data_IF_148813835872
#
_entry.id   IF_148813835872
#
_cell.length_a   1.000
_cell.length_b   1.000
_cell.length_c   1.000
_cell.angle_alpha   90.00
_cell.angle_beta   90.00
_cell.angle_gamma   90.00
#
_symmetry.space_group_name_H-M   'P 1'
#
loop_
_entity.id
_entity.type
_entity.pdbx_description
1 polymer ?
#
# COMPACT_ATOMS: atom_id res chain seq x y z
N UNK A 1 -10.71 30.17 10.83
CA UNK A 1 -10.27 28.87 10.20
C UNK A 1 -9.86 27.90 11.81
N UNK A 2 -10.08 26.37 11.73
CA UNK A 2 -9.76 25.31 12.88
C UNK A 2 -8.28 24.95 12.51
N UNK A 3 -7.55 24.20 13.19
CA UNK A 3 -6.26 23.89 12.51
C UNK A 3 -6.63 22.41 12.13
N UNK A 4 -7.53 22.00 12.68
CA UNK A 4 -7.82 20.67 11.88
C UNK A 4 -8.41 20.48 10.57
N UNK A 5 -9.15 21.66 10.27
CA UNK A 5 -9.45 21.87 8.79
C UNK A 5 -7.92 22.56 8.03
N UNK A 6 -7.37 23.12 8.48
CA UNK A 6 -6.17 23.80 7.69
C UNK A 6 -5.13 22.30 7.26
N UNK A 7 -5.02 21.61 8.56
CA UNK A 7 -4.33 20.58 8.29
C UNK A 7 -5.02 19.50 7.07
N UNK A 8 -6.78 19.26 7.36
CA UNK A 8 -6.85 18.05 6.10
C UNK A 8 -7.28 18.54 4.79
N UNK A 9 -6.88 20.37 4.84
CA UNK A 9 -5.98 20.58 3.35
C UNK A 9 -5.25 20.78 2.71
N UNK A 10 -4.08 20.81 3.71
CA UNK A 10 -2.93 20.34 3.25
C UNK A 10 -3.07 19.08 2.99
N UNK A 11 -3.76 18.06 3.69
CA UNK A 11 -2.92 16.33 3.25
C UNK A 11 -4.25 16.30 1.76
N UNK A 12 -4.82 16.57 1.97
CA UNK A 12 -5.66 16.64 0.50
C UNK A 12 -5.04 17.05 -0.63
N UNK A 13 -4.35 18.13 -0.51
CA UNK A 13 -3.26 18.56 -1.09
C UNK A 13 -2.04 17.82 -1.83
N UNK A 14 -1.96 17.22 -0.51
CA UNK A 14 -0.63 16.08 -0.88
C UNK A 14 -1.06 14.88 -1.72
N UNK A 15 -2.34 14.15 -1.46
CA UNK A 15 -2.44 13.18 -2.19
C UNK A 15 -3.18 13.29 -3.19
N UNK A 16 -3.98 14.83 -3.68
CA UNK A 16 -3.84 15.19 -5.18
C UNK A 16 -2.42 14.96 -6.06
N UNK A 17 -1.43 15.86 -5.22
CA UNK A 17 -0.09 15.53 -5.73
C UNK A 17 0.59 14.00 -6.10
N UNK A 18 0.02 12.94 -5.04
CA UNK A 18 0.51 11.70 -4.69
C UNK A 18 0.01 11.11 -6.04
N UNK A 19 -1.80 11.79 -6.29
CA UNK A 19 -2.31 10.74 -7.42
C UNK A 19 -1.67 11.32 -8.85
N UNK A 20 -1.32 12.61 -8.72
CA UNK A 20 -1.25 13.00 -10.27
C UNK A 20 0.35 12.65 -10.81
N UNK A 21 1.22 12.13 -9.42
CA UNK A 21 3.01 11.53 -9.59
C UNK A 21 2.63 9.89 -10.06
N UNK A 22 1.58 9.55 -9.35
CA UNK A 22 1.53 8.03 -9.56
C UNK A 22 0.86 7.88 -11.24
N UNK A 23 -0.01 8.66 -12.05
CA UNK A 23 -0.66 8.39 -12.93
C UNK A 23 0.23 9.05 -14.04
N UNK A 24 1.24 9.92 -13.66
CA UNK A 24 2.34 10.34 -14.93
C UNK A 24 3.25 8.87 -14.54
N UNK A 25 3.96 8.45 -13.87
CA UNK A 25 4.53 6.98 -13.38
C UNK A 25 3.66 6.15 -14.38
N UNK A 26 2.41 5.67 -14.14
CA UNK A 26 1.77 4.83 -14.79
C UNK A 26 1.94 5.22 -16.38
N UNK A 27 1.89 6.63 -17.03
CA UNK A 27 2.40 7.24 -18.28
C UNK A 27 3.91 6.45 -18.95
N UNK A 28 4.79 6.83 -18.30
CA UNK A 28 5.68 6.36 -18.16
C UNK A 28 6.34 5.30 -17.99
N UNK A 29 5.39 4.00 -17.56
CA UNK A 29 5.73 2.47 -17.69
C UNK A 29 5.12 2.41 -18.81
N UNK A 30 3.93 2.89 -19.49
CA UNK A 30 3.08 2.56 -20.78
C UNK A 30 4.13 2.98 -21.72
N UNK A 31 4.65 4.10 -22.23
CA UNK A 31 5.35 4.53 -22.61
C UNK A 31 6.86 3.53 -23.37
N UNK A 32 7.51 3.49 -22.01
CA UNK A 32 8.67 2.51 -21.66
C UNK A 32 8.05 1.10 -22.81
N UNK A 33 6.93 0.39 -22.32
CA UNK A 33 6.33 -0.96 -22.89
C UNK A 33 6.47 -0.71 -24.51
N UNK A 34 5.81 0.38 -24.71
CA UNK A 34 5.63 0.78 -26.41
C UNK A 34 7.01 0.73 -26.95
N UNK A 35 7.63 1.61 -26.38
CA UNK A 35 8.60 2.11 -27.05
C UNK A 35 10.15 0.56 -27.22
N UNK A 36 9.69 -0.33 -25.87
CA UNK A 36 10.39 -1.85 -25.77
C UNK A 36 9.86 -2.80 -26.99
N UNK A 37 8.50 -2.33 -27.10
CA UNK A 37 8.17 -3.67 -27.78
C UNK A 37 7.98 -4.76 -26.70
N UNK A 38 8.26 -4.65 -25.70
CA UNK A 38 7.79 -6.21 -25.45
C UNK A 38 7.35 -5.62 -23.51
N UNK A 39 6.29 -6.58 -22.95
CA UNK A 39 6.15 -6.86 -21.94
C UNK A 39 6.42 -7.82 -21.10
N UNK A 40 6.85 -7.74 -19.56
CA UNK A 40 7.47 -8.69 -19.16
C UNK A 40 6.82 -8.54 -17.70
N UNK A 41 6.85 -9.64 -16.95
CA UNK A 41 6.25 -9.34 -15.50
C UNK A 41 6.25 -8.63 -14.48
N UNK A 42 7.86 -7.67 -14.88
CA UNK A 42 8.03 -6.77 -14.41
C UNK A 42 7.63 -5.68 -14.13
N UNK A 43 7.01 -5.64 -15.70
CA UNK A 43 6.22 -4.10 -16.03
C UNK A 43 4.48 -4.63 -15.23
N UNK A 44 4.27 -5.66 -14.95
CA UNK A 44 2.89 -6.52 -14.52
C UNK A 44 2.92 -5.87 -12.97
N UNK A 45 3.75 -6.16 -12.20
CA UNK A 45 4.06 -5.80 -10.94
C UNK A 45 4.50 -4.72 -10.49
N UNK A 46 4.79 -3.83 -11.92
CA UNK A 46 4.75 -2.21 -11.13
C UNK A 46 3.40 -1.77 -11.08
N UNK A 47 2.71 -2.08 -12.16
CA UNK A 47 1.31 -1.52 -12.54
C UNK A 47 0.79 -2.28 -10.69
N UNK A 48 0.73 -3.01 -10.33
CA UNK A 48 0.16 -3.69 -9.04
C UNK A 48 0.25 -2.52 -8.56
N UNK A 49 1.68 -2.13 -8.19
CA UNK A 49 1.83 -1.35 -7.18
C UNK A 49 1.55 -0.06 -7.13
N UNK A 50 1.47 0.81 -8.33
CA UNK A 50 1.08 2.00 -8.93
C UNK A 50 -0.78 1.83 -8.39
N UNK A 51 -1.51 0.91 -8.57
CA UNK A 51 -2.74 0.51 -8.11
C UNK A 51 -3.06 0.21 -6.96
N UNK A 52 -1.96 -0.40 -6.26
CA UNK A 52 -2.30 0.03 -4.52
C UNK A 52 -2.17 1.28 -4.13
N UNK A 53 -1.25 1.88 -4.52
CA UNK A 53 -1.29 3.44 -4.46
C UNK A 53 -2.35 4.30 -4.40
N UNK A 54 -2.72 4.09 -6.06
CA UNK A 54 -3.85 4.95 -6.08
C UNK A 54 -5.15 4.45 -5.10
N UNK A 55 -5.49 3.34 -4.77
CA UNK A 55 -5.94 2.96 -4.01
C UNK A 55 -6.17 3.23 -2.16
N UNK A 56 -5.03 3.46 -1.77
CA UNK A 56 -4.85 4.08 -0.94
C UNK A 56 -5.21 5.76 -0.86
N UNK A 57 -4.90 6.18 -1.84
CA UNK A 57 -5.57 8.09 -1.86
C UNK A 57 -6.97 7.47 -2.39
N UNK A 58 -7.34 7.16 -3.13
CA UNK A 58 -8.81 7.26 -3.27
C UNK A 58 -9.64 6.97 -1.71
N UNK A 59 -9.00 5.65 -1.25
CA UNK A 59 -9.87 5.84 -0.02
C UNK A 59 -9.72 6.55 1.40
N UNK A 60 -8.47 7.48 0.96
CA UNK A 60 -8.44 8.32 2.15
C UNK A 60 -9.18 9.71 1.87
N UNK A 61 -9.62 9.43 0.48
CA UNK A 61 -10.63 10.99 0.20
C UNK A 61 -11.99 10.35 0.10
N UNK A 62 -12.37 9.14 0.17
CA UNK A 62 -13.48 8.78 0.72
C UNK A 62 -13.75 8.75 2.49
N UNK A 63 -12.81 8.16 3.37
CA UNK A 63 -12.92 8.54 4.47
C UNK A 63 -12.23 9.16 5.46
N UNK A 64 -11.28 9.99 5.05
CA UNK A 64 -10.09 11.17 5.78
C UNK A 64 -9.32 10.10 6.12
N UNK A 65 -9.26 8.85 5.95
CA UNK A 65 -8.09 8.06 6.77
C UNK A 65 -7.47 6.93 6.24
N UNK A 66 -5.87 6.98 6.37
CA UNK A 66 -4.89 6.40 5.06
C UNK A 66 -4.99 4.70 6.07
N UNK A 67 -5.72 3.59 5.82
CA UNK A 67 -5.68 2.11 6.27
C UNK A 67 -4.28 1.70 6.49
N UNK A 68 -3.67 1.17 7.58
CA UNK A 68 -2.12 0.74 7.90
C UNK A 68 -2.10 -0.45 6.86
N UNK A 69 -3.76 -1.47 6.41
CA UNK A 69 -2.95 -2.35 5.71
C UNK A 69 -2.39 -1.95 4.15
N UNK A 70 -2.54 -0.89 3.57
CA UNK A 70 -2.02 -0.80 2.22
C UNK A 70 -0.48 -0.90 2.43
N UNK A 71 -0.22 0.21 3.64
CA UNK A 71 0.99 0.10 3.18
C UNK A 71 2.19 -1.04 3.24
N UNK A 72 1.28 -1.88 4.11
CA UNK A 72 2.12 -3.23 4.41
C UNK A 72 2.01 -3.99 3.29
N UNK A 73 1.14 -4.28 2.41
CA UNK A 73 0.66 -4.80 1.17
C UNK A 73 1.65 -4.29 0.14
N UNK A 74 1.88 -2.91 0.02
CA UNK A 74 2.81 -2.97 -1.17
C UNK A 74 4.09 -3.03 -0.53
N UNK A 75 4.62 -2.87 0.47
CA UNK A 75 6.00 -3.51 1.14
C UNK A 75 5.91 -5.04 0.51
N UNK A 76 5.41 -5.94 0.79
CA UNK A 76 5.23 -7.08 0.66
C UNK A 76 5.38 -7.43 -0.99
N UNK A 77 5.06 -6.56 -1.00
CA UNK A 77 4.98 -6.67 -2.99
C UNK A 77 6.14 -6.45 -3.78
N UNK A 78 6.29 -5.28 -3.31
CA UNK A 78 7.97 -4.38 -3.25
C UNK A 78 8.89 -5.62 -2.66
N UNK A 79 8.75 -5.94 -1.65
CA UNK A 79 10.00 -7.31 -1.56
C UNK A 79 9.82 -8.45 -2.22
N UNK A 80 8.66 -8.78 -2.60
CA UNK A 80 8.50 -10.00 -3.77
C UNK A 80 8.97 -10.42 -4.88
N UNK A 81 8.95 -8.76 -5.24
CA UNK A 81 9.16 -8.46 -6.64
C UNK A 81 11.05 -8.39 -6.90
N UNK A 82 11.50 -7.36 -5.45
CA UNK A 82 12.87 -7.63 -5.16
C UNK A 82 13.59 -8.95 -5.49
N UNK A 83 12.79 -9.51 -4.99
CA UNK A 83 13.06 -11.35 -4.66
C UNK A 83 13.54 -12.20 -6.31
N UNK A 84 12.27 -11.56 -6.64
CA UNK A 84 11.79 -12.39 -8.41
C UNK A 84 13.09 -11.97 -9.79
N UNK A 85 13.04 -10.64 -9.04
CA UNK A 85 14.17 -10.28 -10.62
C UNK A 85 15.55 -9.89 -10.20
N UNK A 86 16.19 -9.84 -8.89
CA UNK A 86 17.70 -9.76 -8.26
C UNK A 86 17.98 -11.16 -8.25
N UNK A 87 19.14 -11.67 -8.14
CA UNK A 87 20.18 -12.78 -8.49
C UNK A 87 20.66 -12.38 -6.83
N UNK A 88 19.60 -12.75 -5.67
CA UNK A 88 19.96 -13.30 -4.36
C UNK A 88 20.26 -14.28 -4.06
N UNK A 89 21.48 -14.27 -3.18
CA UNK A 89 21.51 -15.84 -2.76
C UNK A 89 22.24 -15.58 -1.29
N UNK A 90 21.81 -16.76 -0.49
CA UNK A 90 22.58 -16.72 1.03
C UNK A 90 21.30 -15.74 1.89
N UNK A 91 22.24 -15.18 2.73
CA UNK A 91 21.28 -14.34 3.81
C UNK A 91 20.45 -13.21 3.29
N UNK A 92 20.73 -12.68 2.10
CA UNK A 92 20.01 -11.59 1.57
C UNK A 92 18.46 -11.98 0.96
N UNK A 93 18.16 -13.70 0.05
CA UNK A 93 17.25 -13.88 0.11
C UNK A 93 16.34 -14.17 1.28
N UNK A 94 17.07 -14.58 2.34
CA UNK A 94 16.69 -14.78 3.68
C UNK A 94 16.16 -13.94 4.56
N UNK A 95 16.79 -12.82 4.41
CA UNK A 95 16.26 -11.88 5.42
C UNK A 95 15.42 -11.22 4.64
N UNK A 96 14.66 -10.95 3.19
CA UNK A 96 13.92 -10.64 2.70
C UNK A 96 12.91 -11.83 2.88
N UNK A 97 13.00 -12.82 2.63
CA UNK A 97 11.93 -13.86 3.08
C UNK A 97 11.32 -14.00 4.14
N UNK A 98 11.97 -13.54 5.22
CA UNK A 98 11.77 -13.25 7.11
C UNK A 98 10.55 -11.95 6.75
N UNK A 99 11.47 -10.78 5.82
CA UNK A 99 10.52 -9.58 6.13
C UNK A 99 9.45 -9.88 5.77
N UNK A 100 9.09 -10.30 4.64
CA UNK A 100 7.79 -10.83 4.12
C UNK A 100 6.83 -11.68 5.00
N UNK A 101 7.63 -12.62 5.61
CA UNK A 101 6.74 -13.57 6.63
C UNK A 101 6.38 -12.43 8.19
N UNK A 102 7.33 -11.61 8.40
CA UNK A 102 6.99 -10.70 9.49
C UNK A 102 6.10 -9.95 8.92
N UNK A 103 5.94 -9.19 7.98
CA UNK A 103 4.85 -8.26 7.59
C UNK A 103 3.65 -8.86 7.26
N UNK A 104 3.25 -10.35 6.55
CA UNK A 104 2.02 -11.13 6.78
C UNK A 104 1.81 -11.37 8.51
N UNK A 105 2.89 -11.51 9.26
CA UNK A 105 2.25 -11.35 11.21
C UNK A 105 1.63 -10.30 11.35
N UNK A 106 2.40 -9.32 11.09
CA UNK A 106 1.89 -7.81 11.12
C UNK A 106 0.40 -7.96 10.68
N UNK A 107 0.04 -8.28 9.31
CA UNK A 107 -1.49 -8.27 9.05
C UNK A 107 -2.40 -8.48 9.81
N UNK A 108 -1.56 -9.69 9.93
CA UNK A 108 -2.74 -11.34 10.80
C UNK A 108 -2.69 -10.70 12.26
N UNK A 109 -1.81 -9.61 13.25
CA UNK A 109 -2.16 -9.41 14.39
C UNK A 109 -3.09 -7.84 14.14
N UNK A 110 -2.87 -7.37 13.07
CA UNK A 110 -3.97 -5.87 12.98
C UNK A 110 -5.08 -6.25 12.72
N UNK A 111 -5.61 -7.51 12.15
CA UNK A 111 -6.56 -7.95 11.62
C UNK A 111 -7.27 -8.71 13.06
N UNK A 112 -6.56 -9.36 14.06
CA UNK A 112 -6.71 -9.45 15.37
C UNK A 112 -7.55 -8.86 16.28
N UNK A 113 -6.09 -7.68 16.35
CA UNK A 113 -6.86 -6.38 16.97
C UNK A 113 -8.14 -5.87 16.71
N UNK A 114 -8.60 -5.51 15.14
CA UNK A 114 -9.72 -4.78 14.75
C UNK A 114 -11.11 -5.60 15.53
N UNK A 115 -10.62 -7.22 14.97
CA UNK A 115 -11.73 -8.09 15.65
C UNK A 115 -12.20 -8.17 17.20
N UNK A 116 -10.90 -8.02 18.09
CA UNK A 116 -11.14 -7.77 19.47
C UNK A 116 -11.88 -6.30 20.12
N UNK A 117 -11.77 -5.26 19.00
CA UNK A 117 -11.97 -3.62 19.48
C UNK A 117 -14.08 -3.84 19.12
N UNK A 118 -14.14 -4.46 17.73
CA UNK A 118 -15.82 -4.60 17.63
C UNK A 118 -16.30 -5.36 18.73
N UNK A 119 -15.59 -6.50 18.92
CA UNK A 119 -16.16 -7.87 19.99
C UNK A 119 -16.51 -6.72 21.31
N UNK A 120 -15.81 -5.89 21.66
CA UNK A 120 -15.46 -4.93 23.02
C UNK A 120 -16.55 -3.98 22.87
N UNK A 121 -17.23 -3.29 21.46
CA UNK A 121 -17.76 -2.34 21.55
C UNK A 121 -19.21 -3.09 21.29
N UNK A 122 -19.08 -3.97 20.58
CA UNK A 122 -20.22 -4.78 20.40
C UNK A 122 -21.05 -5.34 21.80
N UNK A 123 -20.31 -5.80 23.05
CA UNK A 123 -20.43 -5.62 23.98
C UNK A 123 -21.34 -4.60 24.95
N UNK A 124 -20.23 -3.38 24.63
CA UNK A 124 -20.91 -2.35 25.41
C UNK A 124 -22.36 -2.14 25.12
N UNK A 125 -22.71 -1.87 23.70
CA UNK A 125 -24.03 -1.65 23.10
C UNK A 125 -25.20 -2.37 23.75
N UNK A 126 -24.49 -4.21 23.24
CA UNK A 126 -25.69 -4.69 24.33
C UNK A 126 -26.23 -4.70 25.91
N UNK A 127 -25.19 -3.76 26.65
CA UNK A 127 -25.25 -3.94 27.88
C UNK A 127 -26.05 -2.55 28.67
N UNK A 128 -26.14 -1.76 27.28
CA UNK A 128 -27.20 -0.37 27.55
C UNK A 128 -28.18 -0.82 27.30
#
# INVERSE_FOLDING_TARGET
MKPDEFIHKIETLFHWLIYGMVLFLFGQELISIVESGTINLKNVLTFFIYMEVMQMVSIFFQTGRIPVRYPLYISMIGLARYISFENLQGYEALAITGSIFLLSLALVGLAYRTRIVRDIQNIEENEE
#
